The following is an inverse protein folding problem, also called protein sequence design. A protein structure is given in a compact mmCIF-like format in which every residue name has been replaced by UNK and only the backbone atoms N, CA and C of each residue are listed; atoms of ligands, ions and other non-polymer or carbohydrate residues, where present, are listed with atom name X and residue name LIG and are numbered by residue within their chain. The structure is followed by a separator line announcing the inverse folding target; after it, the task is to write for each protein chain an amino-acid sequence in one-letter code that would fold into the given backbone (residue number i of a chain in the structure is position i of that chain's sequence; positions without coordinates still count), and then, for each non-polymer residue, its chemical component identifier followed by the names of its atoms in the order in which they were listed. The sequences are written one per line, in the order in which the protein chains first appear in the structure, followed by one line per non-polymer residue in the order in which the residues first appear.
data_IF_599240364002
#
_entry.id   IF_599240364002
#
_cell.length_a   1.000
_cell.length_b   1.000
_cell.length_c   1.000
_cell.angle_alpha   90.00
_cell.angle_beta   90.00
_cell.angle_gamma   90.00
#
_symmetry.space_group_name_H-M   'P 1'
#
loop_
_entity.id
_entity.type
_entity.pdbx_description
1 polymer ?
#
# COMPACT_ATOMS: atom_id res chain seq x y z
N UNK A 1 69.29 4.37 12.85
CA UNK A 1 68.81 5.45 11.90
C UNK A 1 68.17 4.52 10.62
N UNK A 2 66.99 4.83 9.86
CA UNK A 2 65.68 4.16 9.30
C UNK A 2 65.81 3.42 8.72
N UNK A 3 65.30 2.16 8.14
CA UNK A 3 64.89 1.26 7.27
C UNK A 3 64.00 1.79 6.23
N UNK A 4 64.26 2.00 5.00
CA UNK A 4 63.37 2.63 4.04
C UNK A 4 62.30 1.63 3.82
N UNK A 5 61.19 2.26 3.97
CA UNK A 5 59.99 1.73 3.38
C UNK A 5 60.07 0.96 2.10
N UNK A 6 59.83 -0.04 1.85
CA UNK A 6 59.62 -0.92 0.39
C UNK A 6 58.12 -0.69 0.44
N UNK A 7 57.41 0.67 0.09
CA UNK A 7 56.06 0.81 -0.97
C UNK A 7 56.23 0.16 -1.85
N UNK A 8 55.49 -0.93 -1.94
CA UNK A 8 55.10 -2.08 -3.56
C UNK A 8 53.57 -0.76 -4.17
N UNK A 9 55.03 -0.05 -5.17
CA UNK A 9 53.78 0.55 -6.09
C UNK A 9 53.45 -0.51 -7.04
N UNK A 10 52.34 -0.47 -7.19
CA UNK A 10 51.22 -1.54 -8.33
C UNK A 10 51.26 -0.84 -9.40
N UNK A 11 52.70 -1.07 -10.23
CA UNK A 11 52.61 -0.53 -11.49
C UNK A 11 51.29 -1.17 -11.90
N UNK A 12 50.38 -0.49 -12.39
CA UNK A 12 49.54 -0.33 -13.26
C UNK A 12 49.74 -0.47 -14.57
N UNK A 13 49.44 -1.71 -15.44
CA UNK A 13 49.74 -1.88 -16.92
C UNK A 13 49.18 -0.35 -17.70
N UNK A 14 49.72 0.23 -18.25
CA UNK A 14 48.92 1.31 -19.39
C UNK A 14 48.10 0.69 -20.09
N UNK A 15 47.12 0.84 -19.96
CA UNK A 15 45.91 0.12 -20.78
C UNK A 15 45.10 -0.65 -20.28
N UNK A 16 45.04 -0.36 -18.62
CA UNK A 16 44.04 -1.65 -17.71
C UNK A 16 43.08 -0.46 -17.76
N UNK A 17 42.40 -0.31 -18.55
CA UNK A 17 40.83 0.02 -18.14
C UNK A 17 39.95 -0.96 -17.97
N UNK A 18 39.58 -1.31 -16.64
CA UNK A 18 39.42 -2.37 -16.18
C UNK A 18 39.01 -2.50 -14.51
N UNK A 19 38.38 -1.36 -13.89
CA UNK A 19 38.46 -1.71 -12.57
C UNK A 19 36.59 -2.67 -12.30
N UNK A 20 36.84 -3.12 -11.47
CA UNK A 20 35.53 -4.02 -11.44
C UNK A 20 34.05 -3.17 -11.64
N UNK A 21 33.41 -3.54 -12.32
CA UNK A 21 32.33 -3.15 -13.17
C UNK A 21 31.61 -3.09 -11.87
N UNK A 22 30.48 -1.88 -11.92
CA UNK A 22 29.71 -1.87 -10.54
C UNK A 22 28.89 -2.65 -10.62
N UNK A 23 29.02 -3.93 -9.27
CA UNK A 23 28.10 -5.00 -9.36
C UNK A 23 26.58 -4.16 -8.79
N UNK A 24 25.57 -4.01 -9.98
CA UNK A 24 24.40 -3.26 -10.03
C UNK A 24 23.65 -4.68 -9.03
N UNK A 25 23.39 -4.00 -7.95
CA UNK A 25 22.68 -4.88 -6.74
C UNK A 25 21.22 -4.94 -7.27
N UNK A 26 20.39 -5.70 -7.62
CA UNK A 26 18.81 -5.18 -7.96
C UNK A 26 18.63 -4.44 -6.52
N UNK A 27 18.07 -3.62 -6.06
CA UNK A 27 17.06 -2.93 -4.90
C UNK A 27 16.52 -3.87 -4.68
N UNK A 28 16.25 -4.22 -2.94
CA UNK A 28 15.28 -5.22 -2.74
C UNK A 28 13.43 -5.09 -3.04
N UNK A 29 13.50 -6.40 -3.45
CA UNK A 29 11.92 -5.91 -3.54
C UNK A 29 11.04 -5.89 -2.27
N UNK A 30 10.93 -4.65 -1.70
CA UNK A 30 9.85 -4.34 -0.62
C UNK A 30 8.56 -4.52 -0.09
N UNK A 31 7.91 -4.41 -1.82
CA UNK A 31 6.28 -4.27 -1.69
C UNK A 31 5.80 -2.98 -1.34
N UNK A 32 6.92 -2.04 -0.88
CA UNK A 32 6.29 -0.83 -0.51
C UNK A 32 5.38 0.11 -1.76
N UNK A 33 5.20 -0.14 -3.19
CA UNK A 33 4.33 0.28 -4.11
C UNK A 33 3.00 -0.31 -4.32
N UNK A 34 2.78 -1.25 -3.28
CA UNK A 34 1.68 -1.35 -2.64
C UNK A 34 0.32 -0.46 -2.27
N UNK A 35 1.18 0.26 -1.27
CA UNK A 35 0.70 1.03 -0.64
C UNK A 35 1.13 2.39 -1.13
N UNK A 36 1.59 3.00 -2.21
CA UNK A 36 1.97 4.26 -2.84
C UNK A 36 0.70 3.81 -3.48
N UNK A 37 0.14 2.98 -4.59
CA UNK A 37 -0.67 3.04 -5.52
C UNK A 37 -2.30 3.74 -4.69
N UNK A 38 -2.14 3.05 -3.49
CA UNK A 38 -3.45 3.21 -2.62
C UNK A 38 -3.98 5.12 -2.40
N UNK A 39 -2.99 6.03 -2.93
CA UNK A 39 -2.95 7.43 -3.45
C UNK A 39 -3.49 7.42 -4.64
N UNK A 40 -3.82 6.79 -5.65
CA UNK A 40 -4.64 6.75 -6.74
C UNK A 40 -6.19 7.67 -6.05
N UNK A 41 -6.64 7.30 -4.94
CA UNK A 41 -7.67 7.81 -3.91
C UNK A 41 -7.82 9.53 -4.73
N UNK A 42 -6.71 10.22 -4.35
CA UNK A 42 -6.99 11.43 -4.29
C UNK A 42 -6.94 11.90 -5.98
N UNK A 43 -6.80 11.29 -6.56
CA UNK A 43 -7.28 11.59 -8.35
C UNK A 43 -8.46 12.52 -8.07
N UNK A 44 -8.93 13.56 -8.51
CA UNK A 44 -9.66 14.17 -8.58
C UNK A 44 -10.52 13.26 -10.04
N UNK A 45 -11.13 12.30 -10.09
CA UNK A 45 -11.60 11.17 -10.89
C UNK A 45 -12.75 10.44 -10.06
N UNK A 46 -13.42 10.91 -9.51
CA UNK A 46 -13.78 10.62 -7.82
C UNK A 46 -13.82 8.89 -7.96
N UNK A 47 -14.94 8.87 -9.15
CA UNK A 47 -15.28 7.01 -9.03
C UNK A 47 -14.03 6.35 -9.23
N UNK A 48 -13.59 6.34 -10.51
CA UNK A 48 -12.47 5.55 -11.11
C UNK A 48 -11.20 5.36 -9.95
N UNK A 49 -11.16 6.54 -9.52
CA UNK A 49 -9.63 6.71 -8.85
C UNK A 49 -9.84 6.09 -7.70
N UNK A 50 -10.86 6.04 -6.87
CA UNK A 50 -11.12 5.45 -5.96
C UNK A 50 -11.03 3.52 -6.11
N UNK A 51 -11.89 3.22 -7.17
CA UNK A 51 -11.84 2.10 -7.40
C UNK A 51 -10.70 1.25 -7.54
N UNK A 52 -9.80 2.04 -8.40
CA UNK A 52 -8.11 1.52 -8.69
C UNK A 52 -7.36 1.84 -7.57
N UNK A 53 -7.80 2.44 -6.30
CA UNK A 53 -6.96 2.55 -5.11
C UNK A 53 -7.51 1.58 -4.37
N UNK A 54 -8.70 0.61 -4.73
CA UNK A 54 -9.04 -0.47 -3.76
C UNK A 54 -8.24 -1.88 -4.39
N UNK A 55 -8.58 -1.81 -5.92
CA UNK A 55 -8.23 -3.02 -6.63
C UNK A 55 -6.54 -3.42 -6.95
N UNK A 56 -5.52 -2.18 -7.19
CA UNK A 56 -4.54 -2.32 -7.37
C UNK A 56 -3.53 -2.82 -6.83
N UNK A 57 -4.20 -2.01 -5.12
CA UNK A 57 -3.04 -3.08 -4.57
C UNK A 57 -3.49 -4.62 -3.99
N UNK A 58 -4.79 -4.50 -4.34
CA UNK A 58 -5.29 -6.39 -4.06
C UNK A 58 -3.96 -7.13 -5.30
N UNK A 59 -4.30 -6.63 -6.57
CA UNK A 59 -3.81 -7.22 -7.94
C UNK A 59 -2.12 -7.02 -7.56
N UNK A 60 -1.58 -6.47 -6.77
CA UNK A 60 -0.38 -6.10 -6.20
C UNK A 60 0.00 -7.67 -5.42
N UNK A 61 -0.77 -7.72 -4.47
CA UNK A 61 -0.79 -8.95 -3.31
C UNK A 61 -0.79 -10.13 -4.42
N UNK A 62 -1.66 -10.30 -5.29
CA UNK A 62 -1.61 -11.46 -5.93
C UNK A 62 -0.77 -12.41 -6.83
N UNK A 63 -0.01 -11.20 -7.33
CA UNK A 63 1.10 -11.24 -7.81
C UNK A 63 2.35 -11.54 -6.59
N UNK A 64 2.80 -10.63 -5.30
CA UNK A 64 3.50 -10.91 -4.73
C UNK A 64 3.40 -11.97 -4.04
N UNK A 65 2.13 -12.48 -3.49
CA UNK A 65 2.44 -13.41 -2.38
C UNK A 65 2.71 -14.93 -3.01
N UNK A 66 3.34 -14.92 -4.16
CA UNK A 66 4.00 -16.50 -4.45
C UNK A 66 5.16 -16.62 -4.36
N UNK A 67 5.96 -15.39 -4.24
CA UNK A 67 7.64 -15.00 -3.88
C UNK A 67 7.50 -15.31 -2.44
N UNK A 68 6.32 -15.39 -1.30
CA UNK A 68 6.98 -15.10 -0.02
C UNK A 68 7.66 -13.84 0.61
N UNK A 69 8.03 -13.91 1.80
CA UNK A 69 9.13 -13.11 2.42
C UNK A 69 8.33 -11.72 2.62
N UNK A 70 9.14 -10.48 2.87
CA UNK A 70 8.90 -9.41 2.91
C UNK A 70 7.77 -8.70 1.81
N UNK A 71 8.29 -8.54 0.90
CA UNK A 71 7.30 -8.01 -0.09
C UNK A 71 5.62 -8.64 -0.02
N UNK A 72 5.49 -10.06 0.04
CA UNK A 72 4.29 -10.91 0.36
C UNK A 72 3.47 -10.18 1.34
N UNK A 73 3.69 -10.02 2.60
CA UNK A 73 3.55 -9.52 3.83
C UNK A 73 3.28 -7.68 3.74
N UNK A 74 3.95 -7.03 3.58
CA UNK A 74 3.84 -5.95 3.02
C UNK A 74 2.80 -5.76 2.06
N UNK A 75 2.44 -6.75 1.05
CA UNK A 75 1.68 -6.24 0.12
C UNK A 75 0.57 -6.70 0.66
N UNK A 76 0.19 -8.03 1.59
CA UNK A 76 -1.06 -8.66 2.30
C UNK A 76 -1.80 -7.35 2.99
N UNK A 77 -0.62 -6.60 3.77
CA UNK A 77 -1.43 -5.43 4.82
C UNK A 77 -1.73 -4.70 3.87
N UNK A 78 -1.17 -4.20 2.97
CA UNK A 78 -1.98 -3.21 2.06
C UNK A 78 -3.00 -3.57 1.57
N UNK A 79 -2.79 -4.50 1.02
CA UNK A 79 -4.43 -5.12 -0.12
C UNK A 79 -5.49 -5.31 0.87
N UNK A 80 -5.16 -5.84 2.54
CA UNK A 80 -6.39 -6.10 3.31
C UNK A 80 -6.94 -4.40 4.31
N UNK A 81 -5.97 -3.40 3.85
CA UNK A 81 -6.21 -2.41 4.23
C UNK A 81 -7.53 -1.50 2.96
N UNK A 82 -7.00 -1.60 2.15
CA UNK A 82 -7.82 -1.31 0.76
C UNK A 82 -9.32 -2.26 0.64
N UNK A 83 -9.08 -3.29 0.45
CA UNK A 83 -9.89 -4.17 0.97
C UNK A 83 -11.18 -3.51 2.29
N UNK A 84 -10.64 -3.61 3.30
CA UNK A 84 -11.25 -2.65 4.50
C UNK A 84 -11.95 -1.92 3.93
N UNK A 85 -11.09 -0.52 3.67
CA UNK A 85 -11.82 0.44 3.35
C UNK A 85 -13.25 0.40 2.08
N UNK A 86 -12.86 -0.52 0.94
CA UNK A 86 -13.76 -0.56 0.07
C UNK A 86 -14.85 -1.23 0.64
N UNK A 87 -14.64 -2.31 2.17
CA UNK A 87 -15.81 -2.89 2.44
C UNK A 87 -16.40 -1.76 3.35
N UNK A 88 -16.15 -1.21 3.99
CA UNK A 88 -16.94 0.37 5.18
C UNK A 88 -17.36 0.94 4.08
N UNK A 89 -17.30 1.34 2.90
CA UNK A 89 -17.70 2.49 2.09
C UNK A 89 -18.65 1.66 1.08
N UNK A 90 -18.89 0.64 0.68
CA UNK A 90 -19.39 0.01 -0.75
C UNK A 90 -20.45 -0.68 0.79
N UNK A 91 -20.17 -1.38 1.61
CA UNK A 91 -21.39 -2.20 2.57
C UNK A 91 -22.27 -0.65 3.12
N UNK A 92 -21.30 0.21 4.37
CA UNK A 92 -21.98 1.11 4.04
C UNK A 92 -23.29 1.83 3.90
N UNK A 93 -22.54 2.10 1.82
CA UNK A 93 -23.57 2.63 1.62
C UNK A 93 -24.96 2.18 1.25
N UNK A 94 -24.63 0.64 0.67
CA UNK A 94 -25.34 -0.34 0.81
C UNK A 94 -26.54 -0.43 2.07
N UNK A 95 -26.39 -0.20 2.87
CA UNK A 95 -27.27 -0.60 4.55
C UNK A 95 -27.66 0.47 4.35
N UNK A 96 -27.00 1.60 4.48
CA UNK A 96 -28.02 3.17 4.48
C UNK A 96 -28.74 3.03 3.74
N UNK A 97 -28.23 2.95 2.29
CA UNK A 97 -29.15 2.96 1.26
C UNK A 97 -30.83 2.08 1.14
N UNK A 98 -30.40 0.53 1.68
CA UNK A 98 -31.07 -0.32 1.94
C UNK A 98 -32.09 0.24 3.06
N UNK A 99 -32.02 0.61 4.22
CA UNK A 99 -32.34 1.32 5.20
C UNK A 99 -33.52 2.40 4.76
N UNK A 100 -32.63 3.53 3.70
CA UNK A 100 -33.49 4.22 3.48
C UNK A 100 -35.21 4.19 2.20
N UNK A 101 -34.28 3.19 1.55
CA UNK A 101 -35.30 2.32 0.59
C UNK A 101 -36.30 1.72 1.81
N UNK A 102 -36.08 0.89 2.71
CA UNK A 102 -37.08 -0.16 3.30
C UNK A 102 -38.14 1.10 4.23
N UNK A 103 -37.26 2.31 4.73
CA UNK A 103 -38.66 3.50 4.88
C UNK A 103 -39.12 4.04 4.17
N UNK A 104 -38.77 4.25 3.04
CA UNK A 104 -39.67 4.85 1.98
C UNK A 104 -40.71 3.83 1.74
N UNK A 105 -40.41 2.83 1.24
CA UNK A 105 -41.83 1.67 1.13
C UNK A 105 -42.90 1.59 2.26
N UNK A 106 -42.24 2.12 3.92
CA UNK A 106 -43.07 2.18 4.76
C UNK A 106 -43.81 3.36 5.04
N UNK A 107 -43.62 4.21 4.09
CA UNK A 107 -44.62 5.88 3.85
C UNK A 107 -43.51 6.63 4.53
N UNK A 108 -42.62 6.19 5.13
CA UNK A 108 -41.76 7.35 5.95
C UNK A 108 -40.67 8.49 4.94
N UNK A 109 -41.55 9.41 5.42
CA UNK A 109 -40.69 10.79 4.87
C UNK A 109 -39.41 10.57 4.81
N UNK A 110 -38.66 10.05 3.64
CA UNK A 110 -36.99 10.07 3.84
C UNK A 110 -36.33 11.60 3.42
N UNK A 111 -35.22 11.78 4.33
CA UNK A 111 -34.87 13.02 3.89
C UNK A 111 -33.26 12.12 3.50
N UNK A 112 -32.68 12.63 2.45
CA UNK A 112 -31.05 12.53 2.00
C UNK A 112 -30.11 12.46 3.11
N UNK A 113 -30.27 13.89 3.58
CA UNK A 113 -29.34 13.72 5.38
C UNK A 113 -29.06 12.65 6.21
N UNK A 114 -30.31 11.75 6.02
CA UNK A 114 -29.88 10.20 6.40
C UNK A 114 -28.54 9.58 6.16
N UNK A 115 -28.21 10.18 5.03
CA UNK A 115 -26.88 9.60 4.30
C UNK A 115 -25.69 10.42 5.04
N UNK A 116 -26.00 11.33 5.94
CA UNK A 116 -25.15 11.85 6.66
C UNK A 116 -24.21 10.81 7.44
N UNK A 117 -24.41 9.71 8.01
CA UNK A 117 -23.53 9.30 9.31
C UNK A 117 -22.56 8.57 8.31
N UNK A 118 -22.87 8.06 7.36
CA UNK A 118 -22.38 6.91 6.21
C UNK A 118 -20.92 7.81 5.38
N UNK A 119 -21.37 9.07 5.14
CA UNK A 119 -20.12 10.22 4.48
C UNK A 119 -19.39 10.44 5.81
N UNK A 120 -19.78 10.44 6.57
CA UNK A 120 -18.50 10.78 7.91
C UNK A 120 -17.84 9.76 7.70
N UNK A 121 -18.83 8.43 8.05
CA UNK A 121 -17.24 7.19 7.98
C UNK A 121 -16.65 6.83 7.00
N UNK A 122 -17.27 7.49 5.68
CA UNK A 122 -16.14 7.24 4.49
C UNK A 122 -15.21 8.45 4.63
N UNK A 123 -15.48 9.42 5.10
CA UNK A 123 -14.22 10.54 5.11
C UNK A 123 -13.36 10.55 6.15
N UNK A 124 -14.12 10.20 7.22
CA UNK A 124 -12.71 9.59 8.23
C UNK A 124 -12.06 7.74 7.68
N UNK A 125 -12.45 7.43 7.30
CA UNK A 125 -11.74 6.48 6.74
C UNK A 125 -10.56 6.65 5.71
N UNK A 126 -11.37 7.42 4.90
CA UNK A 126 -10.31 8.05 3.88
C UNK A 126 -9.35 9.07 4.48
N UNK A 127 -9.50 9.97 5.59
CA UNK A 127 -7.77 10.05 5.82
C UNK A 127 -6.91 9.13 6.43
N UNK A 128 -7.87 8.18 6.89
CA UNK A 128 -7.17 6.79 7.91
C UNK A 128 -6.52 6.22 6.90
N UNK A 129 -6.93 6.02 5.46
CA UNK A 129 -6.13 5.20 4.39
C UNK A 129 -5.10 6.06 4.04
N UNK A 130 -4.81 7.27 3.84
CA UNK A 130 -4.00 8.45 3.79
C UNK A 130 -2.50 8.15 4.63
N UNK A 131 -3.10 8.00 6.00
CA UNK A 131 -2.23 8.06 7.23
C UNK A 131 -1.27 6.55 7.11
N UNK A 132 -2.46 5.75 6.79
CA UNK A 132 -1.63 4.30 6.40
C UNK A 132 -0.81 3.86 5.24
N UNK A 133 -1.85 4.81 4.04
CA UNK A 133 -0.42 4.66 2.79
C UNK A 133 0.87 5.12 3.12
N UNK A 134 0.81 6.76 3.93
CA UNK A 134 2.48 6.88 4.12
C UNK A 134 2.84 6.10 5.16
N UNK A 135 2.03 6.14 6.42
CA UNK A 135 3.14 4.64 7.42
C UNK A 135 3.77 3.56 6.75
N UNK A 136 2.72 2.92 6.06
CA UNK A 136 2.70 1.43 5.30
C UNK A 136 4.10 1.70 4.28
N UNK A 137 3.85 3.11 3.35
CA UNK A 137 4.99 2.87 2.64
C UNK A 137 6.42 3.18 2.64
N UNK A 138 6.52 4.05 3.81
CA UNK A 138 7.53 4.23 4.72
C UNK A 138 8.38 3.16 5.23
N UNK A 139 7.54 2.55 6.20
CA UNK A 139 8.04 1.35 6.46
C UNK A 139 8.53 0.06 5.86
N UNK A 140 7.81 -0.18 4.75
CA UNK A 140 8.32 -0.89 4.06
C UNK A 140 9.38 -0.65 3.17
N UNK A 141 9.51 0.84 2.55
CA UNK A 141 10.70 1.46 2.15
C UNK A 141 12.39 1.03 3.25
N UNK A 142 12.35 0.33 4.72
CA UNK A 142 12.81 0.53 5.69
C UNK A 142 13.46 -1.27 6.01
N UNK A 143 12.52 -2.16 4.90
CA UNK A 143 12.40 -3.72 5.11
C UNK A 143 11.39 -3.58 6.15
N UNK A 144 10.27 -2.90 7.13
CA UNK A 144 9.68 -3.10 7.66
C UNK A 144 8.37 -3.38 7.34
N UNK A 145 7.45 -4.08 7.77
CA UNK A 145 5.98 -4.34 7.65
C UNK A 145 5.10 -3.43 8.74
N UNK A 146 4.49 -2.26 8.37
CA UNK A 146 3.11 -1.75 8.13
C UNK A 146 1.92 -2.94 8.37
N UNK A 147 1.42 -2.75 9.82
CA UNK A 147 0.40 -3.42 10.37
C UNK A 147 -0.86 -2.48 10.84
N UNK A 148 -1.65 -2.37 9.92
CA UNK A 148 -2.56 -1.28 9.67
C UNK A 148 -3.86 -1.43 11.25
N UNK A 149 -4.26 -0.68 12.13
CA UNK A 149 -5.48 -0.91 12.66
C UNK A 149 -6.60 -1.06 12.36
N UNK A 150 -7.30 -2.20 12.83
CA UNK A 150 -8.99 -2.07 12.11
C UNK A 150 -9.10 -2.52 10.81
N UNK A 151 -7.49 -2.98 10.15
CA UNK A 151 -7.61 -3.95 9.08
C UNK A 151 -8.26 -5.20 9.15
N UNK A 152 -9.85 -5.50 8.58
CA UNK A 152 -9.94 -7.08 8.15
C UNK A 152 -8.84 -7.90 7.27
N UNK A 153 -8.69 -9.15 8.45
CA UNK A 153 -7.88 -10.17 7.02
C UNK A 153 -8.28 -10.91 6.11
N UNK A 154 -9.16 -10.08 5.26
CA UNK A 154 -9.43 -11.15 4.02
C UNK A 154 -7.90 -11.56 3.40
N UNK A 155 -6.64 -11.42 3.25
CA UNK A 155 -5.62 -12.45 2.91
C UNK A 155 -5.27 -13.11 3.94
N UNK A 156 -4.77 -14.42 4.12
CA UNK A 156 -4.06 -14.93 5.46
C UNK A 156 -2.62 -14.93 5.25
N UNK A 157 -1.91 -14.97 6.54
CA UNK A 157 -0.74 -15.35 6.42
C UNK A 157 -0.45 -16.10 5.31
N UNK A 158 0.72 -16.22 4.46
CA UNK A 158 1.28 -17.61 3.88
C UNK A 158 2.62 -18.42 4.66
N UNK A 159 2.06 -19.38 5.15
CA UNK A 159 3.27 -19.75 6.21
C UNK A 159 4.04 -20.60 5.16
#
# INVERSE_FOLDING_TARGET
MTTPEQHGRYEVAPGAVGGPEPQFHPAPVTGAMAWWIGFLYLVPVPVVSQIVSWVAPVVTHVRLRRGGGLAAEVSRQAANWQLTFATVTVGGLLLSAGALLVAAAAGVTTDPRWLLPWFAIVTIMGVATIVHMILGGTKAGRGEVHRPWGAIGFFKPVS
#
